data_IF_848092183101
#
_entry.id   IF_848092183101
#
_cell.length_a   1.000
_cell.length_b   1.000
_cell.length_c   1.000
_cell.angle_alpha   90.00
_cell.angle_beta   90.00
_cell.angle_gamma   90.00
#
_symmetry.space_group_name_H-M   'P 1'
#
loop_
_entity.id
_entity.type
_entity.pdbx_description
1 polymer ?
#
# COMPACT_ATOMS: atom_id res chain seq x y z
N UNK A 1 -4.61 19.30 -1.84
CA UNK A 1 -4.79 18.19 -2.88
C UNK A 1 -6.45 18.53 -3.64
N UNK A 2 -6.53 17.71 -4.73
CA UNK A 2 -7.59 18.11 -5.25
C UNK A 2 -8.61 16.72 -5.68
N UNK A 3 -9.89 16.89 -5.64
CA UNK A 3 -10.67 15.48 -6.43
C UNK A 3 -10.98 15.52 -8.15
N UNK A 4 -9.78 15.91 -8.55
CA UNK A 4 -9.64 15.82 -9.97
C UNK A 4 -10.20 14.52 -10.76
N UNK A 5 -9.39 14.09 -10.83
CA UNK A 5 -9.37 12.72 -10.98
C UNK A 5 -10.40 11.83 -10.46
N UNK A 6 -10.79 11.63 -9.12
CA UNK A 6 -11.64 11.06 -8.94
C UNK A 6 -13.19 11.52 -9.92
N UNK A 7 -13.12 12.72 -9.61
CA UNK A 7 -14.59 13.44 -10.71
C UNK A 7 -14.31 12.66 -12.03
N UNK A 8 -13.09 12.77 -12.46
CA UNK A 8 -12.84 12.39 -13.89
C UNK A 8 -13.57 10.80 -13.95
N UNK A 9 -13.19 10.29 -12.87
CA UNK A 9 -13.51 8.91 -12.87
C UNK A 9 -14.95 8.58 -12.82
N UNK A 10 -15.44 8.99 -11.92
CA UNK A 10 -16.76 8.96 -11.95
C UNK A 10 -17.07 7.81 -10.02
N UNK A 11 -17.90 8.48 -9.76
CA UNK A 11 -18.66 7.96 -8.37
C UNK A 11 -18.91 6.43 -8.48
N UNK A 12 -19.08 4.81 -7.84
CA UNK A 12 -18.37 4.87 -7.15
C UNK A 12 -16.75 4.87 -7.32
N UNK A 13 -15.48 5.76 -6.64
CA UNK A 13 -14.53 5.85 -7.01
C UNK A 13 -13.25 4.50 -5.62
N UNK A 14 -11.93 4.07 -6.03
CA UNK A 14 -11.10 4.01 -4.93
C UNK A 14 -9.95 4.43 -4.97
N UNK A 15 -8.82 4.68 -4.58
CA UNK A 15 -7.57 5.00 -4.76
C UNK A 15 -7.10 3.51 -4.35
N UNK A 16 -5.37 3.41 -4.75
CA UNK A 16 -4.76 2.10 -4.85
C UNK A 16 -3.41 2.81 -4.59
N UNK A 17 -2.58 2.34 -3.90
CA UNK A 17 -1.17 2.69 -3.46
C UNK A 17 -0.22 1.89 -2.87
N UNK A 18 0.89 1.63 -2.84
CA UNK A 18 1.54 0.39 -2.27
C UNK A 18 2.95 0.99 -1.25
N UNK A 19 3.36 0.51 -0.63
CA UNK A 19 4.60 0.58 0.31
C UNK A 19 5.55 -0.43 0.43
N UNK A 20 6.60 -0.72 0.55
CA UNK A 20 7.97 -1.39 0.60
C UNK A 20 8.74 -1.99 -0.43
N UNK A 21 8.41 -1.53 -2.03
CA UNK A 21 9.13 -2.48 -2.84
C UNK A 21 10.79 -2.19 -2.62
N UNK A 22 11.35 -1.37 -2.25
CA UNK A 22 12.72 -1.65 -2.16
C UNK A 22 13.35 -2.10 -1.35
N UNK A 23 13.28 -2.44 -0.12
CA UNK A 23 13.72 -3.10 1.34
C UNK A 23 14.12 -4.65 0.39
N UNK A 24 15.12 -5.04 1.29
CA UNK A 24 15.36 -6.13 1.19
C UNK A 24 15.05 -7.50 1.74
N UNK A 25 13.58 -6.69 2.97
CA UNK A 25 13.62 -7.38 4.07
C UNK A 25 11.70 -7.34 4.20
N UNK A 26 10.77 -8.55 4.46
CA UNK A 26 9.55 -8.23 4.40
C UNK A 26 8.65 -7.74 3.51
N UNK A 27 7.24 -8.13 3.86
CA UNK A 27 6.89 -8.29 2.48
C UNK A 27 6.23 -6.58 1.80
N UNK A 28 5.86 -6.85 0.89
CA UNK A 28 5.23 -5.53 0.43
C UNK A 28 3.89 -5.34 0.57
N UNK A 29 3.36 -4.49 0.78
CA UNK A 29 1.86 -3.52 1.18
C UNK A 29 1.74 -2.62 -0.16
N UNK A 30 -0.04 -2.99 -0.06
CA UNK A 30 -0.61 -2.01 -0.78
C UNK A 30 -2.15 -1.77 -0.06
N UNK A 31 -2.28 -0.91 -0.29
CA UNK A 31 -4.13 0.04 0.40
C UNK A 31 -5.19 0.80 -0.65
N UNK A 32 -6.13 -0.23 -0.23
CA UNK A 32 -6.99 0.81 -1.57
C UNK A 32 -7.92 1.45 -0.17
N UNK A 33 -8.44 2.47 -0.91
CA UNK A 33 -9.18 3.41 0.10
C UNK A 33 -10.74 3.91 -0.92
N UNK A 34 -11.63 3.74 -0.71
CA UNK A 34 -12.65 4.36 -0.85
C UNK A 34 -13.62 5.49 -0.66
N UNK A 35 -14.15 6.34 -0.67
CA UNK A 35 -14.78 7.16 -0.11
C UNK A 35 -15.87 8.45 -0.89
N UNK A 36 -17.18 8.21 -0.75
CA UNK A 36 -18.30 8.48 -1.74
C UNK A 36 -17.79 10.35 -1.61
N UNK A 37 -17.49 10.94 -3.10
CA UNK A 37 -17.11 12.17 -3.72
C UNK A 37 -17.60 13.36 -3.07
N UNK A 38 -18.79 13.41 -2.67
CA UNK A 38 -19.51 14.15 -1.79
C UNK A 38 -19.04 14.11 -0.26
N UNK A 39 -18.61 13.16 0.32
CA UNK A 39 -18.20 13.40 1.64
C UNK A 39 -16.19 13.27 1.71
N UNK A 40 -16.16 13.17 0.37
CA UNK A 40 -13.87 13.35 0.11
C UNK A 40 -14.28 14.87 -0.06
N UNK A 41 -15.00 15.89 -0.55
CA UNK A 41 -15.31 17.21 -0.62
C UNK A 41 -15.61 17.72 0.95
N UNK A 42 -16.71 17.39 1.15
CA UNK A 42 -16.30 17.77 2.58
C UNK A 42 -15.62 18.11 3.41
N UNK A 43 -14.43 16.79 3.74
CA UNK A 43 -13.29 16.34 4.42
C UNK A 43 -12.05 16.80 4.10
N UNK A 44 -11.89 17.56 2.65
CA UNK A 44 -10.73 18.34 2.34
C UNK A 44 -10.61 19.34 2.90
N UNK A 45 -11.51 19.77 3.83
CA UNK A 45 -11.48 21.13 4.55
C UNK A 45 -11.51 21.32 5.58
N UNK A 46 -11.24 19.72 6.34
CA UNK A 46 -11.34 19.36 7.49
C UNK A 46 -10.10 18.71 7.97
N UNK A 47 -10.78 17.20 8.21
CA UNK A 47 -10.34 16.01 8.61
C UNK A 47 -9.19 15.65 7.78
N UNK A 48 -9.58 15.63 6.68
CA UNK A 48 -8.44 15.18 5.53
C UNK A 48 -7.56 16.26 5.01
N UNK A 49 -7.60 17.42 5.59
CA UNK A 49 -6.92 18.66 4.65
C UNK A 49 -5.17 18.56 4.91
N UNK A 50 -4.76 17.44 5.72
CA UNK A 50 -3.80 16.94 6.12
C UNK A 50 -3.23 16.08 5.57
N UNK A 51 -3.79 15.47 4.31
CA UNK A 51 -3.42 14.09 4.03
C UNK A 51 -3.05 14.55 2.53
N UNK A 52 -1.55 13.76 2.48
CA UNK A 52 -0.49 14.02 1.34
C UNK A 52 0.20 13.00 1.05
N UNK A 53 0.87 13.20 0.04
CA UNK A 53 2.34 12.18 0.00
C UNK A 53 2.70 11.90 1.47
N UNK A 54 2.78 10.19 1.58
CA UNK A 54 3.19 10.09 2.82
C UNK A 54 4.25 10.28 3.34
N UNK A 55 5.20 10.30 1.97
CA UNK A 55 6.64 9.70 2.44
C UNK A 55 7.27 11.64 2.86
N UNK A 56 6.23 12.81 3.17
CA UNK A 56 6.46 13.93 3.39
C UNK A 56 5.97 14.44 4.80
N UNK A 57 5.52 12.87 5.35
CA UNK A 57 4.52 13.35 6.77
C UNK A 57 5.53 12.88 7.69
N UNK A 58 5.29 12.92 8.99
CA UNK A 58 6.17 12.42 10.13
C UNK A 58 5.55 11.28 10.65
N UNK A 59 6.35 10.26 10.84
CA UNK A 59 5.39 8.81 11.46
C UNK A 59 4.69 9.24 12.19
N UNK A 60 4.67 10.22 13.31
CA UNK A 60 3.52 10.43 13.73
C UNK A 60 2.43 11.01 13.53
N UNK A 61 2.38 11.69 12.45
CA UNK A 61 1.49 12.40 11.66
C UNK A 61 0.94 11.28 10.96
N UNK A 62 1.65 10.57 10.31
CA UNK A 62 0.89 9.33 9.63
C UNK A 62 0.11 8.56 10.06
N UNK A 63 0.52 7.83 11.56
CA UNK A 63 -0.07 7.12 12.32
C UNK A 63 -2.00 8.05 13.04
N UNK A 64 -1.23 9.39 13.01
CA UNK A 64 -2.78 10.26 12.99
C UNK A 64 -3.63 9.92 11.95
N UNK A 65 -3.24 10.31 11.18
CA UNK A 65 -4.16 10.12 9.40
C UNK A 65 -4.82 9.05 9.43
N UNK A 66 -3.33 7.74 9.43
CA UNK A 66 -4.30 6.66 9.54
C UNK A 66 -5.16 5.96 10.13
N UNK A 67 -5.28 6.56 11.24
CA UNK A 67 -6.70 5.97 12.08
C UNK A 67 -8.03 7.31 11.53
N UNK A 68 -7.73 8.54 11.45
CA UNK A 68 -8.20 9.08 10.30
C UNK A 68 -9.10 8.40 9.54
N UNK A 69 -8.45 7.99 8.76
CA UNK A 69 -8.73 7.38 7.56
C UNK A 69 -9.62 6.01 8.08
N UNK A 70 -8.89 5.23 8.74
CA UNK A 70 -9.76 4.44 9.24
C UNK A 70 -10.88 4.67 9.16
N UNK A 71 -11.18 5.65 10.58
CA UNK A 71 -12.50 5.81 11.36
C UNK A 71 -13.70 6.84 11.27
N UNK A 72 -13.05 6.93 9.73
CA UNK A 72 -13.88 7.87 8.90
C UNK A 72 -15.68 7.58 8.67
N UNK A 73 -16.36 7.92 8.48
CA UNK A 73 -17.99 7.28 8.26
C UNK A 73 -18.13 7.38 7.22
N UNK A 74 -17.98 6.01 6.17
CA UNK A 74 -18.69 6.11 4.36
C UNK A 74 -17.26 5.58 4.50
N UNK A 75 -16.32 5.95 4.91
CA UNK A 75 -15.46 5.24 3.94
C UNK A 75 -14.86 3.13 3.72
N UNK A 76 -14.77 2.71 3.34
CA UNK A 76 -14.12 1.93 2.94
C UNK A 76 -12.80 1.49 2.21
N UNK A 77 -12.10 0.75 3.11
CA UNK A 77 -10.76 0.67 3.28
C UNK A 77 -10.30 -1.00 2.70
N UNK A 78 -9.19 -1.60 2.49
CA UNK A 78 -8.29 -2.31 3.04
C UNK A 78 -6.84 -2.03 2.63
N UNK A 79 -6.15 -3.27 3.48
CA UNK A 79 -5.06 -3.37 3.43
C UNK A 79 -4.19 -4.43 3.15
N UNK A 80 -3.82 -4.68 2.08
CA UNK A 80 -3.42 -6.64 1.79
C UNK A 80 -2.16 -6.32 1.74
N UNK A 81 -1.48 -7.65 1.80
CA UNK A 81 0.03 -7.67 1.48
C UNK A 81 0.51 -9.01 0.64
N UNK A 82 2.00 -8.61 0.34
CA UNK A 82 2.31 -10.38 -0.50
C UNK A 82 3.97 -10.17 0.10
N UNK A 83 3.90 -11.91 0.65
CA UNK A 83 5.00 -12.02 1.48
C UNK A 83 6.48 -11.59 0.69
N UNK A 84 7.57 -11.94 1.22
CA UNK A 84 9.00 -12.08 0.88
C UNK A 84 8.81 -13.75 -0.25
N UNK A 85 8.37 -14.51 0.61
CA UNK A 85 8.42 -16.10 -0.23
C UNK A 85 7.71 -15.60 -1.40
N UNK A 86 6.38 -15.20 -1.60
CA UNK A 86 5.83 -14.54 -2.96
C UNK A 86 6.99 -13.53 -4.02
N UNK A 87 7.22 -12.81 -3.57
CA UNK A 87 8.26 -11.85 -3.88
C UNK A 87 9.24 -12.91 -4.73
N UNK A 88 9.78 -13.67 -4.39
CA UNK A 88 10.92 -14.49 -4.76
C UNK A 88 10.48 -15.33 -5.18
N UNK A 89 8.82 -15.90 -5.27
CA UNK A 89 8.27 -16.75 -6.45
C UNK A 89 8.07 -15.66 -7.68
N UNK A 90 7.55 -14.57 -7.54
CA UNK A 90 6.65 -13.96 -8.86
C UNK A 90 7.96 -12.39 -9.33
N UNK A 91 8.47 -12.27 -8.57
CA UNK A 91 9.33 -11.07 -8.62
C UNK A 91 8.48 -9.36 -7.93
N UNK A 92 9.23 -8.89 -7.59
CA UNK A 92 8.77 -7.74 -6.74
C UNK A 92 7.17 -6.96 -7.81
N UNK A 93 7.42 -6.74 -8.89
CA UNK A 93 6.26 -6.04 -9.86
C UNK A 93 4.63 -7.08 -9.57
N UNK A 94 5.44 -8.38 -9.63
CA UNK A 94 4.12 -8.98 -9.46
C UNK A 94 3.33 -9.29 -8.55
N UNK A 95 4.44 -9.16 -7.35
CA UNK A 95 4.00 -9.64 -5.85
C UNK A 95 3.10 -8.23 -5.37
N UNK A 96 3.92 -6.84 -5.86
CA UNK A 96 2.89 -5.82 -5.46
C UNK A 96 1.26 -6.09 -6.32
N UNK A 97 1.35 -6.42 -7.79
CA UNK A 97 0.06 -6.29 -8.16
C UNK A 97 -0.78 -7.65 -7.55
N UNK A 98 -0.23 -8.10 -7.03
CA UNK A 98 -0.99 -9.00 -6.55
C UNK A 98 -1.67 -8.48 -5.12
N UNK A 99 -0.63 -8.11 -4.14
CA UNK A 99 -1.54 -6.86 -3.09
C UNK A 99 -2.11 -5.94 -3.32
N UNK A 100 -2.02 -5.60 -4.24
CA UNK A 100 -3.00 -4.41 -4.94
C UNK A 100 -4.34 -4.80 -5.66
N UNK A 101 -4.37 -5.58 -6.04
CA UNK A 101 -5.39 -6.84 -6.18
C UNK A 101 -6.17 -7.77 -5.62
N UNK A 102 -5.37 -8.13 -4.17
CA UNK A 102 -5.80 -8.11 -2.96
C UNK A 102 -6.99 -7.10 -2.37
N UNK A 103 -6.43 -6.25 -1.85
CA UNK A 103 -6.53 -4.75 -1.30
C UNK A 103 -8.09 -4.37 -1.90
N UNK A 104 -8.01 -4.56 -3.79
CA UNK A 104 -9.08 -4.04 -4.24
C UNK A 104 -10.13 -4.95 -3.86
N UNK A 105 -10.17 -6.41 -4.44
CA UNK A 105 -11.19 -7.10 -4.16
C UNK A 105 -11.98 -7.03 -2.70
N UNK A 106 -11.09 -7.00 -1.71
CA UNK A 106 -11.73 -6.68 0.14
C UNK A 106 -12.39 -5.37 -0.30
N UNK A 107 -12.05 -4.29 -1.07
CA UNK A 107 -12.74 -3.33 -0.48
C UNK A 107 -14.13 -3.44 -1.76
N UNK A 108 -14.35 -4.29 -2.69
CA UNK A 108 -15.06 -4.09 -3.42
C UNK A 108 -16.03 -5.40 -2.74
N UNK A 109 -15.42 -6.19 -2.34
CA UNK A 109 -16.51 -6.66 -1.29
C UNK A 109 -17.49 -6.09 -0.04
N UNK A 110 -16.72 -4.86 0.54
CA UNK A 110 -17.12 -4.45 1.46
C UNK A 110 -18.30 -3.41 0.42
N UNK A 111 -17.78 -2.66 -0.35
CA UNK A 111 -18.89 -1.73 -0.84
C UNK A 111 -20.03 -2.46 -1.28
N UNK A 112 -19.91 -3.94 -2.15
CA UNK A 112 -20.77 -4.82 -2.63
C UNK A 112 -22.05 -5.01 -1.16
N UNK A 113 -21.52 -5.49 -0.22
CA UNK A 113 -22.36 -5.68 0.89
C UNK A 113 -23.04 -4.68 1.71
N UNK A 114 -22.44 -3.06 1.64
CA UNK A 114 -23.01 -2.14 2.00
C UNK A 114 -24.18 -1.49 0.86
N UNK A 115 -23.70 -1.42 -0.38
CA UNK A 115 -24.95 -1.04 -1.45
C UNK A 115 -25.60 -2.04 -1.77
N UNK A 116 -25.72 -3.21 -1.25
CA UNK A 116 -26.78 -4.36 -1.84
C UNK A 116 -26.46 -4.55 -2.86
N UNK A 117 -25.45 -4.36 -3.73
CA UNK A 117 -25.28 -3.85 -4.99
C UNK A 117 -24.36 -5.84 -5.46
N UNK A 118 -24.42 -6.46 -6.68
CA UNK A 118 -23.74 -7.49 -6.93
C UNK A 118 -22.96 -7.34 -7.97
N UNK A 119 -21.97 -7.18 -8.69
CA UNK A 119 -21.21 -7.37 -10.17
C UNK A 119 -21.36 -8.77 -10.61
N UNK A 120 -22.31 -8.64 -11.47
CA UNK A 120 -22.28 -9.99 -12.73
C UNK A 120 -21.07 -10.05 -13.17
N UNK A 121 -20.81 -11.45 -13.85
CA UNK A 121 -19.61 -12.00 -14.44
C UNK A 121 -19.70 -11.11 -15.79
N UNK A 122 -18.65 -10.27 -16.05
CA UNK A 122 -18.66 -9.50 -17.21
C UNK A 122 -18.70 -8.31 -17.50
N UNK A 123 -20.03 -8.01 -16.24
CA UNK A 123 -20.07 -6.01 -16.27
C UNK A 123 -19.19 -5.39 -15.87
N UNK A 124 -19.28 -4.07 -16.41
CA UNK A 124 -18.63 -3.24 -16.06
C UNK A 124 -17.94 -2.59 -14.38
N UNK A 125 -17.10 -2.22 -13.93
CA UNK A 125 -15.98 -2.45 -12.28
C UNK A 125 -17.58 -1.70 -11.58
N UNK A 126 -17.73 -2.70 -9.98
CA UNK A 126 -18.58 -1.93 -9.28
C UNK A 126 -17.94 -0.75 -8.54
N UNK A 127 -16.65 -0.64 -8.88
CA UNK A 127 -16.09 0.55 -8.33
C UNK A 127 -14.95 0.61 -9.15
N UNK A 128 -15.18 1.99 -9.49
CA UNK A 128 -13.98 2.86 -10.15
C UNK A 128 -12.58 2.83 -9.37
N UNK A 129 -11.43 2.75 -10.30
CA UNK A 129 -10.28 2.46 -10.01
C UNK A 129 -9.17 3.48 -10.12
N UNK A 130 -8.26 4.30 -9.23
CA UNK A 130 -7.47 4.75 -9.71
C UNK A 130 -6.04 3.97 -8.58
N UNK A 131 -5.26 4.30 -9.63
CA UNK A 131 -3.83 3.77 -8.91
C UNK A 131 -2.24 4.09 -9.05
N UNK A 132 -1.84 4.59 -8.22
CA UNK A 132 -0.40 5.19 -8.42
C UNK A 132 0.62 4.29 -9.07
N UNK A 133 1.46 5.38 -9.99
CA UNK A 133 2.51 4.61 -10.45
C UNK A 133 1.86 4.55 -12.01
N UNK A 134 2.61 3.37 -12.66
CA UNK A 134 2.02 2.31 -14.17
C UNK A 134 1.39 1.81 -13.87
N UNK A 135 1.01 1.13 -14.92
CA UNK A 135 -0.46 -0.24 -15.58
C UNK A 135 -0.05 -1.38 -14.57
N UNK A 136 -1.30 -1.62 -13.85
CA UNK A 136 -1.26 -3.05 -12.76
C UNK A 136 -2.06 -3.72 -13.76
N UNK A 137 -1.41 -5.42 -14.56
CA UNK A 137 -1.78 -5.84 -14.98
C UNK A 137 -2.78 -6.69 -14.29
N UNK A 138 -3.17 -7.11 -13.00
CA UNK A 138 -4.21 -7.47 -12.42
C UNK A 138 -5.53 -6.67 -12.29
N UNK A 139 -5.30 -5.30 -12.66
CA UNK A 139 -6.36 -4.57 -12.56
C UNK A 139 -6.42 -3.65 -14.04
N UNK A 140 -7.23 -4.43 -14.84
CA UNK A 140 -7.07 -3.57 -16.28
C UNK A 140 -7.56 -2.33 -16.44
N UNK A 141 -8.70 -2.29 -15.95
CA UNK A 141 -9.71 -0.84 -16.45
C UNK A 141 -9.10 0.37 -15.19
N UNK A 142 -8.16 -0.13 -13.82
CA UNK A 142 -7.52 1.01 -13.49
C UNK A 142 -6.68 1.90 -14.39
N UNK A 143 -7.11 3.53 -14.17
CA UNK A 143 -6.74 4.64 -14.43
C UNK A 143 -5.55 4.74 -13.58
N UNK A 144 -4.20 4.73 -14.09
CA UNK A 144 -3.12 4.96 -13.88
C UNK A 144 -2.60 6.27 -13.73
N UNK A 145 -2.31 6.91 -12.34
CA UNK A 145 -1.88 8.24 -12.16
C UNK A 145 -0.23 8.21 -11.73
N UNK A 146 0.36 8.63 -12.76
CA UNK A 146 2.53 9.01 -12.02
C UNK A 146 2.49 9.79 -10.88
N UNK A 147 2.82 9.45 -9.94
CA UNK A 147 2.75 10.50 -9.25
C UNK A 147 1.52 10.41 -8.05
N UNK A 148 0.32 9.73 -8.17
CA UNK A 148 -0.81 9.96 -7.77
C UNK A 148 -1.02 10.16 -6.23
N UNK A 149 -0.20 9.61 -5.61
CA UNK A 149 0.18 10.08 -4.27
C UNK A 149 0.17 11.44 -3.99
N UNK A 150 0.05 12.23 -4.50
CA UNK A 150 0.47 13.92 -4.83
C UNK A 150 -0.66 14.55 -5.52
N UNK A 151 -1.39 13.86 -6.30
CA UNK A 151 -2.38 14.13 -6.98
C UNK A 151 -3.69 14.04 -6.74
N UNK A 152 -4.09 12.68 -6.11
CA UNK A 152 -5.46 12.29 -5.91
C UNK A 152 -4.96 12.13 -4.41
N UNK A 153 -6.76 12.41 -3.83
CA UNK A 153 -6.76 12.07 -2.41
C UNK A 153 -6.88 11.05 -1.85
N UNK A 154 -7.54 9.96 -2.44
CA UNK A 154 -7.87 8.34 -2.36
C UNK A 154 -6.54 7.94 -2.53
N UNK A 155 -5.53 8.09 -3.62
CA UNK A 155 -4.62 7.52 -3.55
C UNK A 155 -3.84 8.20 -2.26
N UNK A 156 -3.37 9.05 -2.10
CA UNK A 156 -2.80 9.77 -0.81
C UNK A 156 -2.85 8.97 0.13
N UNK A 157 -4.56 8.99 0.69
CA UNK A 157 -5.26 7.81 1.69
C UNK A 157 -4.40 6.61 1.85
N UNK A 158 -4.63 5.87 0.76
CA UNK A 158 -3.81 4.57 0.35
C UNK A 158 -2.29 4.33 0.86
N UNK A 159 -1.96 5.39 -0.14
CA UNK A 159 -0.66 5.50 0.46
C UNK A 159 -0.12 5.44 1.90
N UNK A 160 -0.77 6.44 2.40
CA UNK A 160 -0.58 6.43 4.34
C UNK A 160 -0.88 5.01 4.79
N UNK A 161 -2.08 4.62 4.29
CA UNK A 161 -2.27 3.58 5.21
C UNK A 161 -1.29 2.06 4.85
N UNK A 162 -1.08 1.83 3.58
CA UNK A 162 0.26 0.83 3.07
C UNK A 162 1.58 1.44 3.77
N UNK A 163 2.12 2.69 3.87
CA UNK A 163 3.00 3.01 4.59
C UNK A 163 2.76 2.61 6.02
N UNK A 164 1.76 2.78 6.84
CA UNK A 164 1.74 2.46 8.69
C UNK A 164 2.09 1.80 8.86
N UNK A 165 0.74 0.34 7.84
CA UNK A 165 1.08 -0.80 8.09
C UNK A 165 2.71 -1.44 7.95
N UNK A 166 3.32 -1.04 7.07
CA UNK A 166 4.43 -1.55 6.91
C UNK A 166 5.53 -1.26 7.61
N UNK A 167 5.26 -0.03 8.54
CA UNK A 167 6.08 0.46 9.64
C UNK A 167 5.81 -0.16 10.67
N UNK A 168 5.00 -1.12 11.18
CA UNK A 168 4.11 -1.37 12.18
C UNK A 168 4.89 -3.11 12.07
N UNK A 169 4.61 -3.46 10.87
CA UNK A 169 4.84 -4.81 10.59
C UNK A 169 6.39 -4.71 10.44
N UNK A 170 7.29 -3.57 10.35
CA UNK A 170 8.67 -3.78 10.32
C UNK A 170 9.38 -3.51 12.01
N UNK A 171 8.15 -2.92 13.08
CA UNK A 171 8.29 -3.12 13.99
C UNK A 171 8.10 -4.68 15.04
N UNK A 172 7.26 -5.53 14.41
CA UNK A 172 7.41 -6.43 15.00
C UNK A 172 8.36 -7.84 14.23
N UNK A 173 9.06 -7.08 12.84
CA UNK A 173 10.38 -8.39 12.43
C UNK A 173 11.62 -7.82 13.86
N UNK A 174 11.18 -6.74 13.86
CA UNK A 174 12.01 -6.25 14.70
C UNK A 174 12.46 -6.68 15.86
N UNK A 175 11.19 -7.52 16.46
CA UNK A 175 11.18 -7.95 17.95
C UNK A 175 11.36 -9.74 17.71
N UNK A 176 10.35 -9.87 16.40
CA UNK A 176 10.92 -11.50 16.16
C UNK A 176 12.13 -12.21 15.92
N UNK A 177 13.14 -10.79 15.00
CA UNK A 177 14.43 -11.22 14.65
C UNK A 177 15.43 -9.92 14.88
N UNK A 178 15.54 -10.09 16.44
CA UNK A 178 16.53 -8.84 17.24
C UNK A 178 17.80 -8.78 16.56
N UNK A 179 18.56 -7.96 16.64
CA UNK A 179 20.02 -7.90 16.12
C UNK A 179 19.91 -7.49 14.60
N UNK A 180 18.68 -7.47 13.52
CA UNK A 180 18.91 -6.64 12.42
C UNK A 180 18.69 -5.46 12.24
N UNK A 181 18.07 -4.84 13.51
CA UNK A 181 17.82 -3.60 13.69
C UNK A 181 16.62 -2.94 12.56
N UNK A 182 15.85 -3.94 11.91
CA UNK A 182 14.13 -3.42 10.89
C UNK A 182 13.10 -2.20 11.40
N UNK A 183 13.62 -2.33 12.56
CA UNK A 183 12.99 -0.56 13.42
C UNK A 183 13.62 0.41 12.91
N UNK A 184 14.53 0.42 13.11
CA UNK A 184 15.42 1.55 12.41
C UNK A 184 15.34 1.81 10.97
N UNK A 185 16.38 0.56 9.94
CA UNK A 185 15.85 0.70 8.56
C UNK A 185 14.75 0.22 8.03
N UNK A 186 14.26 -0.05 8.29
CA UNK A 186 12.49 -0.78 7.62
C UNK A 186 13.28 -1.76 6.59
N UNK A 187 13.84 -2.63 6.64
CA UNK A 187 14.18 -3.42 5.91
C UNK A 187 15.24 -2.99 4.24
N UNK A 188 15.39 -1.44 4.39
CA UNK A 188 16.20 -1.26 2.86
C UNK A 188 17.67 -1.14 3.17
N UNK A 189 18.28 -1.29 2.37
CA UNK A 189 19.54 -1.70 1.75
C UNK A 189 20.51 -0.52 2.56
N UNK A 190 20.51 0.05 3.50
CA UNK A 190 21.21 0.93 4.15
C UNK A 190 22.79 0.18 4.36
N UNK A 191 23.75 1.32 4.91
CA UNK A 191 25.35 0.28 5.26
C UNK A 191 24.77 -0.65 6.87
N UNK A 192 23.92 -0.29 7.82
CA UNK A 192 24.11 -0.95 8.99
C UNK A 192 22.92 -2.32 8.32
N UNK A 193 22.03 -2.35 7.51
CA UNK A 193 21.62 -3.48 7.51
C UNK A 193 22.13 -4.22 6.68
N UNK A 194 23.55 -4.08 5.90
CA UNK A 194 24.61 -4.73 5.08
C UNK A 194 25.50 -5.80 6.01
N UNK A 195 25.57 -4.42 7.15
CA UNK A 195 26.67 -5.24 8.22
C UNK A 195 26.37 -6.33 8.83
N UNK A 196 25.06 -5.91 9.05
CA UNK A 196 24.58 -7.46 10.36
C UNK A 196 23.98 -8.53 8.88
N UNK A 197 23.62 -8.21 7.55
CA UNK A 197 23.21 -9.48 6.99
C UNK A 197 24.67 -10.43 6.35
N UNK A 198 25.82 -9.58 6.90
CA UNK A 198 26.99 -10.25 6.63
C UNK A 198 27.67 -10.92 7.94
N UNK A 199 26.77 -10.76 8.79
CA UNK A 199 27.00 -10.84 10.20
C UNK A 199 26.22 -12.40 10.28
N UNK A 200 25.04 -12.07 10.33
CA UNK A 200 23.90 -13.03 10.90
C UNK A 200 23.15 -13.85 9.76
N UNK A 201 24.15 -13.36 8.62
CA UNK A 201 23.09 -14.42 7.30
C UNK A 201 21.69 -13.38 7.18
N UNK A 202 20.69 -13.91 6.04
CA UNK A 202 19.33 -13.52 6.38
C UNK A 202 18.22 -14.96 6.71
N UNK A 203 17.69 -13.71 7.17
CA UNK A 203 16.61 -14.17 8.05
C UNK A 203 15.31 -14.65 7.07
N UNK A 204 14.18 -15.66 7.40
CA UNK A 204 12.97 -15.72 6.73
C UNK A 204 12.61 -15.17 6.17
N UNK A 205 12.74 -13.69 6.87
CA UNK A 205 12.02 -12.54 6.26
C UNK A 205 12.69 -11.68 4.77
N UNK A 206 13.77 -11.79 4.77
CA UNK A 206 14.80 -12.09 3.83
C UNK A 206 14.16 -12.07 2.28
N UNK A 207 14.24 -11.15 1.07
CA UNK A 207 14.10 -11.61 0.09
C UNK A 207 15.16 -12.01 -1.12
N UNK A 208 14.85 -13.33 -1.13
CA UNK A 208 15.77 -14.12 -1.68
C UNK A 208 16.67 -13.97 -2.47
N UNK A 209 16.01 -13.86 -3.97
CA UNK A 209 15.71 -13.04 -5.25
C UNK A 209 16.48 -11.86 -5.32
N UNK A 210 16.56 -10.76 -4.27
CA UNK A 210 16.95 -9.50 -4.86
C UNK A 210 18.90 -9.26 -4.24
N UNK A 211 19.29 -9.14 -5.30
CA UNK A 211 20.77 -9.29 -5.50
C UNK A 211 21.58 -8.98 -4.54
N UNK A 212 21.47 -8.50 -3.72
CA UNK A 212 22.35 -8.01 -2.27
C UNK A 212 22.44 -9.73 -1.53
N UNK A 213 20.82 -9.99 -1.30
CA UNK A 213 20.55 -11.12 -0.37
C UNK A 213 21.09 -12.15 -0.89
N UNK A 214 20.68 -12.70 -2.31
CA UNK A 214 21.08 -13.74 -2.93
C UNK A 214 22.88 -14.06 -3.26
N UNK A 215 23.57 -12.78 -3.41
CA UNK A 215 24.78 -13.49 -3.22
C UNK A 215 25.89 -13.20 -1.75
N UNK A 216 25.16 -13.95 -0.81
CA UNK A 216 25.03 -14.00 0.48
C UNK A 216 24.99 -15.34 0.57
N UNK A 217 23.82 -15.85 0.04
CA UNK A 217 23.50 -17.35 -0.27
C UNK A 217 24.44 -18.79 -0.82
N UNK A 218 25.20 -17.70 -1.25
CA UNK A 218 26.21 -18.67 -2.62
C UNK A 218 27.41 -19.41 -1.44
N UNK A 219 27.85 -19.03 -0.72
CA UNK A 219 28.87 -18.90 0.51
C UNK A 219 27.84 -19.79 1.45
#
# INVERSE_FOLDING_TARGET
MKLEFERKCGDPVMGIDEAGRGPLAGPVFAAAVHLPLERATELMGGEWASINDSKKLSEKKRDTLAETIKNTEGCIWAIASATAAEIDRFNILRATHLAMKRAHDDVVAAYAAKSGQAQPEGAAPLVNVLVDGLAVTTLPHAVNIVKGDAKSLLIAAASILAKTARDAYCMDMDAKYPGYGFAKHKGYPTAAHFAVLRELGPCPEHRRSFGPVSQLTLF
#
